data_IF_397668995865
#
_entry.id   IF_397668995865
#
_cell.length_a   1.000
_cell.length_b   1.000
_cell.length_c   1.000
_cell.angle_alpha   90.00
_cell.angle_beta   90.00
_cell.angle_gamma   90.00
#
_symmetry.space_group_name_H-M   'P 1'
#
loop_
_entity.id
_entity.type
_entity.pdbx_description
1 polymer ?
#
# COMPACT_ATOMS: atom_id res chain seq x y z
N UNK A 1 10.96 -5.67 13.41
CA UNK A 1 10.50 -5.09 12.21
C UNK A 1 9.93 -5.87 10.96
N UNK A 2 9.21 -5.38 10.41
CA UNK A 2 7.99 -6.20 9.60
C UNK A 2 7.80 -6.09 8.15
N UNK A 3 8.49 -4.03 8.44
CA UNK A 3 8.26 -3.66 7.13
C UNK A 3 9.51 -3.69 6.20
N UNK A 4 9.37 -3.78 4.75
CA UNK A 4 10.21 -4.15 3.80
C UNK A 4 10.24 -3.27 2.45
N UNK A 5 11.32 -3.35 2.05
CA UNK A 5 11.48 -3.00 0.26
C UNK A 5 11.14 -3.87 -0.89
N UNK A 6 10.13 -4.04 -1.51
CA UNK A 6 9.83 -5.10 -2.69
C UNK A 6 10.60 -4.34 -4.24
N UNK A 7 11.27 -5.21 -4.27
CA UNK A 7 12.16 -4.72 -6.22
C UNK A 7 11.43 -5.71 -7.60
N UNK A 8 11.04 -5.23 -8.24
CA UNK A 8 10.48 -6.08 -9.29
C UNK A 8 10.65 -5.23 -10.39
N UNK A 9 10.02 -5.86 -11.70
CA UNK A 9 9.40 -5.22 -13.01
C UNK A 9 8.49 -5.30 -12.87
N UNK A 10 7.23 -4.56 -13.43
CA UNK A 10 5.98 -4.29 -14.76
C UNK A 10 5.93 -4.01 -16.16
N UNK A 11 5.49 -5.20 -16.64
CA UNK A 11 5.80 -5.54 -18.22
C UNK A 11 4.52 -4.99 -18.70
N UNK A 12 4.08 -3.83 -19.50
CA UNK A 12 2.78 -3.54 -20.10
C UNK A 12 3.04 -4.35 -21.48
N UNK A 13 1.97 -5.02 -22.14
CA UNK A 13 2.19 -5.57 -23.47
C UNK A 13 0.81 -5.44 -23.82
N UNK A 14 0.40 -5.01 -25.26
CA UNK A 14 -1.09 -4.25 -25.87
C UNK A 14 -0.75 -5.55 -27.52
N UNK A 15 -1.11 -6.30 -27.14
CA UNK A 15 -2.00 -7.08 -28.28
C UNK A 15 -2.13 -6.72 -29.93
N UNK A 16 -2.77 -5.95 -29.35
CA UNK A 16 -4.14 -5.51 -30.76
C UNK A 16 -3.83 -3.90 -30.72
N UNK A 17 -4.53 -2.97 -31.65
CA UNK A 17 -4.04 -3.65 -33.20
C UNK A 17 -2.35 -3.29 -33.60
N UNK A 18 -1.68 -3.09 -32.70
CA UNK A 18 -0.55 -2.98 -32.99
C UNK A 18 0.25 -3.79 -31.88
N UNK A 19 1.38 -4.53 -31.89
CA UNK A 19 2.60 -5.25 -30.83
C UNK A 19 2.87 -4.04 -29.79
N UNK A 20 2.58 -3.48 -29.09
CA UNK A 20 3.92 -3.17 -28.22
C UNK A 20 3.75 -3.28 -26.79
N UNK A 21 4.81 -3.34 -26.55
CA UNK A 21 5.80 -4.40 -25.33
C UNK A 21 6.72 -3.22 -24.50
N UNK A 22 6.58 -2.74 -23.12
CA UNK A 22 7.55 -2.03 -22.30
C UNK A 22 7.96 -3.30 -21.18
N UNK A 23 8.59 -3.23 -20.44
CA UNK A 23 9.21 -3.78 -19.17
C UNK A 23 10.41 -2.17 -18.35
N UNK A 24 9.76 -2.23 -17.41
CA UNK A 24 10.73 -1.34 -16.24
C UNK A 24 10.76 -1.37 -15.32
N UNK A 25 11.99 -1.42 -14.54
CA UNK A 25 12.06 -1.69 -12.79
C UNK A 25 10.78 -0.70 -12.06
N UNK A 26 10.42 -1.68 -11.10
CA UNK A 26 9.49 -0.75 -9.87
C UNK A 26 10.33 -0.94 -8.94
N UNK A 27 9.73 -0.54 -7.93
CA UNK A 27 9.44 -0.92 -6.60
C UNK A 27 8.53 -0.42 -5.50
N UNK A 28 8.05 -1.25 -4.31
CA UNK A 28 6.86 -0.83 -3.66
C UNK A 28 7.08 -1.28 -2.42
N UNK A 29 6.38 -0.10 -1.23
CA UNK A 29 6.64 -0.14 0.39
C UNK A 29 6.25 -1.21 0.41
N UNK A 30 6.26 -1.88 1.51
CA UNK A 30 5.70 -3.29 2.17
C UNK A 30 6.06 -2.60 3.78
N UNK A 31 4.99 -2.29 4.10
CA UNK A 31 4.56 -1.36 5.79
C UNK A 31 3.53 -2.02 6.39
N UNK A 32 4.39 -2.21 7.16
CA UNK A 32 3.31 -3.17 8.60
C UNK A 32 2.80 -1.62 9.10
N UNK A 33 1.36 -1.58 9.10
CA UNK A 33 0.97 -0.42 10.00
C UNK A 33 0.98 0.23 11.15
N UNK A 34 1.74 -1.23 12.00
CA UNK A 34 1.67 -0.67 13.25
C UNK A 34 3.06 -0.26 13.46
N UNK A 35 3.85 -0.20 12.40
CA UNK A 35 5.25 0.00 12.38
C UNK A 35 5.47 1.58 11.95
N UNK A 36 4.67 2.55 11.04
CA UNK A 36 4.53 3.56 10.28
C UNK A 36 5.41 4.76 10.91
N UNK A 37 5.36 5.00 12.25
CA UNK A 37 5.46 5.91 13.24
C UNK A 37 7.58 5.77 13.12
N UNK A 38 7.68 4.45 14.04
CA UNK A 38 9.37 3.83 13.80
C UNK A 38 9.90 3.75 12.47
N UNK A 39 9.07 3.34 11.46
CA UNK A 39 9.81 3.27 9.77
C UNK A 39 10.81 4.85 9.64
N UNK A 40 9.61 5.62 9.64
CA UNK A 40 9.92 6.89 9.23
C UNK A 40 11.18 7.32 10.16
N UNK A 41 10.99 7.74 11.44
CA UNK A 41 11.52 8.18 12.58
C UNK A 41 13.01 8.19 12.26
N UNK A 42 13.94 9.39 12.38
CA UNK A 42 15.35 10.13 12.09
C UNK A 42 15.53 10.25 10.61
N UNK A 43 14.16 10.24 9.86
CA UNK A 43 14.88 9.97 8.53
C UNK A 43 14.24 11.63 8.04
N UNK A 44 15.29 12.14 7.40
CA UNK A 44 14.41 13.80 6.60
C UNK A 44 14.36 13.46 5.39
N UNK A 45 14.41 12.56 4.52
CA UNK A 45 13.41 12.64 3.13
C UNK A 45 12.63 11.94 2.97
N UNK A 46 12.61 10.90 4.44
CA UNK A 46 10.90 9.80 4.30
C UNK A 46 10.45 10.13 5.28
N UNK A 47 9.06 10.09 5.36
CA UNK A 47 8.19 10.62 6.13
C UNK A 47 6.67 10.09 6.09
N UNK A 48 5.71 9.72 7.53
CA UNK A 48 4.26 10.02 7.64
C UNK A 48 3.68 11.17 7.93
N UNK A 49 4.19 12.48 8.36
CA UNK A 49 3.50 13.15 9.46
C UNK A 49 3.86 14.47 8.51
N UNK A 50 5.33 14.66 7.86
CA UNK A 50 5.98 16.03 6.67
C UNK A 50 5.92 15.82 5.88
N UNK A 51 6.03 17.32 5.22
CA UNK A 51 6.16 16.73 3.56
C UNK A 51 8.41 16.47 3.66
N UNK A 52 7.84 15.37 2.46
CA UNK A 52 9.33 14.36 2.58
C UNK A 52 9.70 14.37 0.49
N UNK A 53 10.57 13.97 0.61
CA UNK A 53 10.81 13.29 -0.68
C UNK A 53 10.27 12.07 -1.05
N UNK A 54 10.14 11.05 0.09
CA UNK A 54 8.85 9.87 -0.09
C UNK A 54 8.09 10.14 0.98
N UNK A 55 6.56 10.19 0.82
CA UNK A 55 5.51 10.42 1.95
C UNK A 55 4.51 9.36 2.23
N UNK A 56 4.56 8.51 2.98
CA UNK A 56 3.26 8.16 3.40
C UNK A 56 1.82 9.41 3.90
N UNK A 57 1.21 9.33 2.96
CA UNK A 57 0.18 10.03 3.22
C UNK A 57 -1.12 9.05 3.44
N UNK A 58 -1.52 9.32 4.51
CA UNK A 58 -3.31 8.90 4.80
C UNK A 58 -4.51 8.97 3.85
N UNK A 59 -3.89 10.30 3.20
CA UNK A 59 -5.16 10.50 1.97
C UNK A 59 -5.02 9.98 0.67
N UNK A 60 -3.82 9.29 0.66
CA UNK A 60 -3.66 8.19 -0.66
C UNK A 60 -4.07 7.11 -0.30
N UNK A 61 -5.12 6.95 0.61
CA UNK A 61 -5.44 5.28 1.27
C UNK A 61 -7.35 5.62 1.40
N UNK A 62 -7.75 4.29 1.41
CA UNK A 62 -9.25 4.13 1.43
C UNK A 62 -9.97 4.27 2.91
N UNK A 63 -10.84 4.74 2.85
CA UNK A 63 -11.56 5.02 4.19
C UNK A 63 -11.39 6.42 4.22
N UNK A 64 -12.08 6.76 5.62
CA UNK A 64 -11.82 8.16 6.27
C UNK A 64 -10.39 8.53 6.58
N UNK A 65 -9.75 9.45 5.69
CA UNK A 65 -8.11 10.03 6.29
C UNK A 65 -8.19 10.54 7.57
N UNK A 66 -9.00 10.91 8.83
CA UNK A 66 -9.17 11.25 10.12
C UNK A 66 -8.92 10.08 10.74
N UNK A 67 -9.24 8.47 10.88
CA UNK A 67 -9.21 7.51 11.53
C UNK A 67 -7.89 6.73 10.82
N UNK A 68 -7.52 5.98 11.96
CA UNK A 68 -6.02 4.81 11.46
C UNK A 68 -6.18 4.30 10.31
N UNK A 69 -5.26 3.63 9.10
CA UNK A 69 -5.88 3.02 8.36
C UNK A 69 -5.96 1.75 8.51
N UNK A 70 -5.26 1.01 9.39
CA UNK A 70 -5.39 -0.14 10.33
C UNK A 70 -6.80 -0.59 10.55
N UNK A 71 -7.64 0.19 10.97
CA UNK A 71 -9.19 0.34 11.68
C UNK A 71 -9.93 0.38 10.50
N UNK A 72 -9.88 1.04 9.91
CA UNK A 72 -10.76 0.99 8.23
C UNK A 72 -10.20 -0.19 7.88
N UNK A 73 -9.24 -0.72 7.34
CA UNK A 73 -9.11 -2.11 6.69
C UNK A 73 -9.82 -3.01 7.20
N UNK A 74 -9.69 -3.22 8.84
CA UNK A 74 -10.26 -4.14 9.65
C UNK A 74 -11.65 -4.06 9.66
N UNK A 75 -12.34 -2.86 9.80
CA UNK A 75 -13.74 -2.52 9.45
C UNK A 75 -14.10 -3.12 8.00
N UNK A 76 -13.49 -3.06 7.12
CA UNK A 76 -13.81 -3.09 5.63
C UNK A 76 -14.04 -4.87 5.66
N UNK A 77 -12.93 -5.52 6.16
CA UNK A 77 -12.47 -7.10 5.97
C UNK A 77 -13.77 -7.93 6.93
N UNK A 78 -14.20 -7.14 8.33
CA UNK A 78 -15.17 -7.45 8.82
C UNK A 78 -16.49 -7.15 8.32
N UNK A 79 -16.71 -6.30 7.86
CA UNK A 79 -17.86 -6.27 6.69
C UNK A 79 -18.38 -7.23 5.56
N UNK A 80 -17.49 -7.49 5.06
CA UNK A 80 -17.59 -7.83 3.56
C UNK A 80 -17.43 -9.40 4.04
N UNK A 81 -16.50 -10.11 5.22
CA UNK A 81 -16.07 -11.31 5.68
C UNK A 81 -17.43 -11.82 6.34
N UNK A 82 -17.66 -10.94 7.09
CA UNK A 82 -18.38 -11.29 8.73
C UNK A 82 -17.51 -11.67 9.94
N UNK A 83 -15.80 -11.39 9.69
CA UNK A 83 -14.79 -11.69 10.70
C UNK A 83 -13.69 -10.31 10.35
N UNK A 84 -13.42 -10.04 11.80
CA UNK A 84 -12.67 -9.19 11.93
C UNK A 84 -11.26 -10.23 12.15
N UNK A 85 -10.41 -9.34 11.17
CA UNK A 85 -8.87 -9.66 11.56
C UNK A 85 -8.29 -9.03 12.81
N UNK A 86 -7.85 -10.32 13.08
CA UNK A 86 -7.11 -9.73 14.70
C UNK A 86 -5.38 -9.77 14.68
N UNK A 87 -4.77 -10.48 13.63
CA UNK A 87 -3.53 -9.96 13.44
C UNK A 87 -2.64 -9.19 12.77
N UNK A 88 -1.89 -8.14 12.59
CA UNK A 88 -0.76 -7.51 12.01
C UNK A 88 -1.52 -7.46 10.66
N UNK A 89 -1.55 -5.82 10.07
CA UNK A 89 -2.13 -5.68 8.73
C UNK A 89 -1.03 -5.04 7.89
N UNK A 90 -0.67 -5.66 6.65
CA UNK A 90 0.46 -4.92 6.06
C UNK A 90 0.46 -4.30 4.70
N UNK A 91 0.44 -3.49 4.42
CA UNK A 91 0.64 -2.72 3.20
C UNK A 91 2.02 -2.93 1.99
N UNK A 92 1.59 -3.06 0.87
CA UNK A 92 1.35 -3.00 -0.44
C UNK A 92 2.02 -2.36 -0.93
N UNK A 93 2.35 -0.84 -1.30
CA UNK A 93 2.14 -0.05 -2.08
C UNK A 93 3.05 1.11 -2.85
N UNK A 94 2.74 2.18 -3.75
CA UNK A 94 3.39 3.28 -3.58
C UNK A 94 3.62 4.32 -2.97
N UNK A 95 4.38 4.99 -2.59
CA UNK A 95 4.47 6.21 -1.14
C UNK A 95 4.18 7.59 -2.42
N UNK A 96 3.91 8.79 -2.25
CA UNK A 96 4.34 9.78 -2.60
C UNK A 96 5.70 10.27 -2.84
N UNK A 97 5.84 10.62 -4.02
CA UNK A 97 7.17 10.84 -4.60
C UNK A 97 7.58 12.17 -5.27
N UNK A 98 8.19 13.48 -4.69
CA UNK A 98 8.09 14.47 -5.00
C UNK A 98 6.91 14.86 -5.14
N UNK A 99 5.63 14.96 -4.33
CA UNK A 99 4.56 15.36 -3.91
C UNK A 99 3.45 14.71 -4.98
N UNK A 100 3.81 13.53 -5.82
CA UNK A 100 2.97 12.98 -6.59
C UNK A 100 2.92 11.50 -6.12
N UNK A 101 1.74 10.81 -6.61
CA UNK A 101 1.21 10.03 -5.82
C UNK A 101 0.64 9.01 -7.06
N UNK A 102 1.09 8.19 -7.71
CA UNK A 102 0.50 6.84 -8.62
C UNK A 102 0.66 5.83 -8.42
N UNK A 103 -0.53 5.32 -7.42
CA UNK A 103 -0.53 4.07 -7.28
C UNK A 103 -1.86 3.29 -7.40
N UNK A 104 -1.72 2.52 -8.57
CA UNK A 104 -3.12 2.25 -9.05
C UNK A 104 -3.40 1.29 -8.29
N UNK A 105 -2.75 0.15 -7.78
CA UNK A 105 -2.86 -0.64 -6.86
C UNK A 105 -2.83 -0.65 -5.40
N UNK A 106 -3.08 -0.87 -4.45
CA UNK A 106 -2.48 -1.17 -2.90
C UNK A 106 -3.23 -2.45 -2.47
N UNK A 107 -2.19 -3.40 -2.00
CA UNK A 107 -2.45 -4.35 -1.35
C UNK A 107 -2.69 -4.27 0.20
N UNK A 108 -3.56 -4.87 0.85
CA UNK A 108 -3.27 -4.80 2.49
C UNK A 108 -3.84 -6.25 2.80
N UNK A 109 -2.28 -6.91 3.53
CA UNK A 109 -2.25 -8.22 3.77
C UNK A 109 -2.58 -8.49 5.16
N UNK A 110 -4.03 -9.06 5.51
CA UNK A 110 -4.05 -9.43 7.08
C UNK A 110 -4.10 -10.85 7.46
N UNK A 111 -2.94 -10.54 8.52
CA UNK A 111 -2.22 -11.78 8.88
C UNK A 111 -3.26 -11.87 9.66
N UNK A 112 -3.14 -13.82 10.00
CA UNK A 112 -3.97 -13.95 11.44
C UNK A 112 -2.98 -13.66 12.47
N UNK A 113 -3.65 -13.74 14.11
CA UNK A 113 -2.76 -13.45 14.94
C UNK A 113 -1.64 -13.83 15.37
N UNK A 114 -0.97 -15.12 14.93
CA UNK A 114 0.31 -15.53 15.00
C UNK A 114 1.48 -15.11 13.92
N UNK A 115 0.69 -14.26 13.16
CA UNK A 115 1.57 -13.87 11.97
C UNK A 115 2.45 -14.59 11.12
N UNK A 116 1.82 -15.83 10.83
CA UNK A 116 2.55 -16.93 10.29
C UNK A 116 1.52 -17.14 8.81
N UNK A 117 0.54 -17.18 8.77
CA UNK A 117 -0.14 -17.17 7.78
C UNK A 117 -1.12 -15.61 7.48
N UNK A 118 -1.22 -15.53 5.86
CA UNK A 118 -1.92 -14.36 5.31
C UNK A 118 -3.99 -14.97 5.39
N UNK A 119 -4.05 -14.16 5.69
CA UNK A 119 -5.88 -14.95 5.52
C UNK A 119 -7.16 -13.94 4.87
N UNK A 120 -6.47 -12.93 4.46
CA UNK A 120 -7.16 -11.87 3.75
C UNK A 120 -6.16 -11.19 3.51
N UNK A 121 -6.61 -10.79 1.77
CA UNK A 121 -6.25 -9.33 0.97
C UNK A 121 -6.93 -9.24 0.77
N UNK A 122 -6.75 -7.42 0.62
CA UNK A 122 -7.74 -6.68 0.18
C UNK A 122 -6.93 -5.30 -0.78
N UNK A 123 -7.20 -5.61 -1.95
CA UNK A 123 -6.91 -5.23 -3.00
C UNK A 123 -7.63 -3.68 -3.39
N UNK A 124 -6.98 -2.38 -2.75
CA UNK A 124 -7.24 -1.22 -3.36
C UNK A 124 -6.99 -0.58 -4.89
N UNK A 125 -7.95 -0.73 -6.37
CA UNK A 125 -7.53 -0.35 -6.88
C UNK A 125 -7.68 1.24 -6.99
N UNK A 126 -6.99 2.07 -7.32
CA UNK A 126 -6.85 3.53 -7.84
C UNK A 126 -6.89 3.61 -9.04
N UNK A 127 -8.04 3.76 -10.12
CA UNK A 127 -7.69 4.34 -11.43
C UNK A 127 -7.10 5.89 -11.67
N UNK A 128 -5.96 6.01 -11.56
CA UNK A 128 -5.53 7.07 -12.30
C UNK A 128 -6.75 7.79 -13.34
N UNK A 129 -7.59 8.78 -13.40
CA UNK A 129 -8.30 9.31 -14.39
C UNK A 129 -7.02 9.64 -15.28
N UNK A 130 -7.07 8.49 -16.76
CA UNK A 130 -6.80 9.48 -17.68
C UNK A 130 -7.92 10.52 -18.59
N UNK A 131 -7.92 11.21 -18.11
CA UNK A 131 -8.67 12.12 -18.20
C UNK A 131 -8.84 13.95 -18.03
#
# INVERSE_FOLDING_TARGET
>A
MNSRIYEGWVRHRRNVPTQHDFRYRMFLMYLDLAELDSVFAGRWLWSARKPAIARFDRRDHMGDPSRPLDDEVRALVERETGRRPTGRIALLTHLRYFGYCMNPVSFYYCWNEGGDRVEVVVAEVNNTPWG
#
